data_IF_699964772074
#
_entry.id   IF_699964772074
#
_cell.length_a   1.000
_cell.length_b   1.000
_cell.length_c   1.000
_cell.angle_alpha   90.00
_cell.angle_beta   90.00
_cell.angle_gamma   90.00
#
_symmetry.space_group_name_H-M   'P 1'
#
loop_
_entity.id
_entity.type
_entity.pdbx_description
1 polymer ?
#
# COMPACT_ATOMS: atom_id res chain seq x y z
N UNK A 1 -18.32 34.03 -77.89
CA UNK A 1 -17.59 34.47 -76.22
C UNK A 1 -17.85 34.16 -75.38
N UNK A 2 -17.68 33.27 -74.62
CA UNK A 2 -17.50 32.29 -73.61
C UNK A 2 -16.47 33.32 -72.24
N UNK A 3 -16.92 33.49 -71.12
CA UNK A 3 -16.19 34.09 -70.12
C UNK A 3 -15.79 32.79 -69.26
N UNK A 4 -14.41 33.08 -69.03
CA UNK A 4 -13.79 31.75 -68.07
C UNK A 4 -14.12 32.29 -67.06
N UNK A 5 -14.31 32.03 -65.79
CA UNK A 5 -15.00 32.55 -64.73
C UNK A 5 -13.84 32.19 -63.62
N UNK A 6 -12.99 32.67 -63.00
CA UNK A 6 -11.52 32.77 -62.30
C UNK A 6 -12.28 32.22 -60.69
N UNK A 7 -11.69 30.87 -60.31
CA UNK A 7 -11.52 30.31 -58.94
C UNK A 7 -10.95 30.89 -58.32
N UNK A 8 -11.08 31.47 -57.40
CA UNK A 8 -10.29 31.81 -56.37
C UNK A 8 -9.92 30.82 -54.86
N UNK A 9 -9.03 30.27 -54.99
CA UNK A 9 -8.13 29.42 -54.05
C UNK A 9 -7.97 29.97 -52.90
N UNK A 10 -8.35 29.58 -52.38
CA UNK A 10 -8.60 30.25 -50.53
C UNK A 10 -8.03 29.11 -50.10
N UNK A 11 -6.62 29.07 -49.57
CA UNK A 11 -6.03 27.94 -48.93
C UNK A 11 -5.96 28.61 -47.15
N UNK A 12 -6.94 27.65 -46.92
CA UNK A 12 -7.01 27.68 -45.11
C UNK A 12 -6.08 27.47 -44.62
N UNK A 13 -4.75 28.07 -44.26
CA UNK A 13 -3.71 27.55 -43.29
C UNK A 13 -4.17 27.14 -42.00
N UNK A 14 -4.98 25.85 -41.68
CA UNK A 14 -4.63 25.44 -40.29
C UNK A 14 -3.36 25.38 -39.88
N UNK A 15 -3.39 26.24 -38.94
CA UNK A 15 -2.56 26.30 -37.66
C UNK A 15 -2.61 24.89 -36.50
N UNK A 16 -1.83 24.30 -36.82
CA UNK A 16 -1.38 23.51 -35.90
C UNK A 16 -0.93 23.28 -35.04
N UNK A 17 -1.91 23.83 -33.68
CA UNK A 17 -1.65 24.05 -32.43
C UNK A 17 -1.13 23.11 -31.77
N UNK A 18 0.42 22.63 -31.36
CA UNK A 18 0.88 21.63 -30.96
C UNK A 18 0.97 22.13 -29.29
N UNK A 19 -0.39 21.25 -28.55
CA UNK A 19 -0.10 21.23 -27.10
C UNK A 19 1.20 20.26 -26.48
N UNK A 20 2.27 21.01 -25.85
CA UNK A 20 3.12 20.10 -25.58
C UNK A 20 2.70 19.85 -24.32
N UNK A 21 1.97 18.92 -24.15
CA UNK A 21 1.59 18.37 -22.41
C UNK A 21 3.11 17.97 -21.75
N UNK A 22 3.53 18.43 -21.07
CA UNK A 22 4.80 18.62 -20.11
C UNK A 22 5.36 16.91 -19.70
N UNK A 23 5.51 15.80 -20.46
CA UNK A 23 5.75 14.72 -19.94
C UNK A 23 6.37 14.72 -18.18
N UNK A 24 5.37 14.31 -17.46
CA UNK A 24 6.31 14.27 -16.28
C UNK A 24 8.03 13.52 -15.96
N UNK A 25 8.59 14.54 -15.59
CA UNK A 25 10.33 14.06 -16.01
C UNK A 25 10.40 12.88 -14.80
N UNK A 26 11.27 11.83 -14.86
CA UNK A 26 11.37 10.75 -13.58
C UNK A 26 11.78 11.58 -12.53
N UNK A 27 12.22 12.40 -12.40
CA UNK A 27 13.09 13.56 -11.15
C UNK A 27 11.59 13.53 -9.96
N UNK A 28 10.54 13.85 -9.97
CA UNK A 28 8.93 14.28 -9.50
C UNK A 28 8.63 12.78 -8.48
N UNK A 29 9.47 11.51 -9.23
CA UNK A 29 9.28 10.03 -8.20
C UNK A 29 10.33 10.29 -6.91
N UNK A 30 10.13 10.95 -5.93
CA UNK A 30 10.92 10.94 -5.21
C UNK A 30 10.23 9.57 -4.02
N UNK A 31 11.00 8.43 -4.28
CA UNK A 31 11.14 7.06 -3.96
C UNK A 31 11.02 6.94 -2.71
N UNK A 32 11.37 7.68 -1.95
CA UNK A 32 11.88 7.57 -0.70
C UNK A 32 10.64 8.91 0.50
N UNK A 33 9.45 9.27 0.40
CA UNK A 33 8.71 10.10 0.68
C UNK A 33 8.17 9.83 1.92
N UNK A 34 8.82 10.17 3.22
CA UNK A 34 9.00 10.10 4.85
C UNK A 34 7.62 10.25 5.37
N UNK A 35 6.73 9.84 5.75
CA UNK A 35 5.32 10.39 6.22
C UNK A 35 5.84 10.18 7.57
N UNK A 36 5.22 11.39 8.43
CA UNK A 36 5.53 11.15 9.82
C UNK A 36 4.21 10.62 10.54
N UNK A 37 4.56 9.63 11.87
CA UNK A 37 3.73 8.76 12.94
C UNK A 37 2.41 8.80 12.98
N UNK A 38 2.03 10.24 12.53
CA UNK A 38 0.27 10.46 12.33
C UNK A 38 -0.06 10.37 11.23
N UNK A 39 0.44 10.27 10.47
CA UNK A 39 0.32 9.61 8.92
C UNK A 39 -0.35 8.51 9.04
N UNK A 40 1.32 7.98 8.72
CA UNK A 40 0.86 5.93 9.24
C UNK A 40 -0.18 5.78 10.24
N UNK A 41 -0.05 6.48 11.33
CA UNK A 41 -1.59 6.39 12.32
C UNK A 41 -2.87 6.13 11.14
N UNK A 42 -3.00 7.46 10.58
CA UNK A 42 -4.25 7.70 9.91
C UNK A 42 -4.50 6.78 8.67
N UNK A 43 -3.35 5.98 8.02
CA UNK A 43 -3.52 5.25 7.34
C UNK A 43 -3.66 3.44 7.58
N UNK A 44 -3.26 3.04 8.66
CA UNK A 44 -3.20 2.47 9.36
C UNK A 44 -4.93 2.37 9.82
N UNK A 45 -5.74 3.02 10.42
CA UNK A 45 -7.07 3.14 10.88
C UNK A 45 -7.78 2.91 9.42
N UNK A 46 -7.39 4.04 8.37
CA UNK A 46 -8.32 4.16 7.21
C UNK A 46 -8.42 2.40 6.54
N UNK A 47 -6.96 1.60 6.30
CA UNK A 47 -6.86 0.46 5.64
C UNK A 47 -7.58 -0.49 6.52
N UNK A 48 -7.41 -0.49 7.88
CA UNK A 48 -7.91 -1.29 8.30
C UNK A 48 -9.49 -1.61 8.07
N UNK A 49 -10.02 -0.40 8.20
CA UNK A 49 -11.49 -0.09 8.24
C UNK A 49 -11.93 -0.68 6.87
N UNK A 50 -11.26 -0.07 5.88
CA UNK A 50 -11.69 -0.24 4.28
C UNK A 50 -11.43 -1.66 3.83
N UNK A 51 -10.57 -2.79 4.91
CA UNK A 51 -10.39 -4.04 4.69
C UNK A 51 -11.28 -4.86 5.50
N UNK A 52 -11.74 -4.27 6.48
CA UNK A 52 -12.79 -5.04 7.79
C UNK A 52 -11.65 -5.87 8.74
N UNK A 53 -10.70 -5.05 8.81
CA UNK A 53 -9.52 -5.76 9.96
C UNK A 53 -9.89 -5.06 11.19
N UNK A 54 -9.38 -5.42 12.28
CA UNK A 54 -8.75 -4.60 13.61
C UNK A 54 -7.80 -4.40 13.17
N UNK A 55 -7.33 -2.59 13.30
CA UNK A 55 -5.79 -1.79 13.30
C UNK A 55 -5.51 -2.14 14.31
N UNK A 56 -5.56 -2.98 15.30
CA UNK A 56 -4.58 -3.85 16.61
C UNK A 56 -3.79 -4.66 15.53
N UNK A 57 -4.50 -5.89 14.91
CA UNK A 57 -4.02 -6.85 14.07
C UNK A 57 -3.21 -5.94 13.35
N UNK A 58 -3.28 -4.77 12.08
CA UNK A 58 -2.80 -4.43 11.32
C UNK A 58 -1.33 -3.81 11.78
N UNK A 59 -1.34 -3.25 12.45
CA UNK A 59 -0.35 -3.01 13.64
C UNK A 59 0.70 -3.66 14.04
N UNK A 60 0.05 -4.82 14.65
CA UNK A 60 0.86 -6.11 15.02
C UNK A 60 1.70 -7.10 14.15
N UNK A 61 1.11 -7.40 12.87
CA UNK A 61 1.31 -7.32 11.63
C UNK A 61 2.64 -6.42 11.25
N UNK A 62 2.25 -5.26 10.86
CA UNK A 62 3.60 -3.83 10.82
C UNK A 62 4.64 -3.87 11.93
N UNK A 63 4.40 -4.32 12.94
CA UNK A 63 5.29 -4.03 13.98
C UNK A 63 6.49 -5.39 13.95
N UNK A 64 5.89 -6.59 13.41
CA UNK A 64 6.82 -7.66 13.55
C UNK A 64 7.13 -7.60 12.23
N UNK A 65 6.74 -7.25 10.85
CA UNK A 65 7.63 -7.14 9.85
C UNK A 65 8.88 -6.10 9.81
N UNK A 66 8.28 -5.32 10.30
CA UNK A 66 9.64 -3.99 10.00
C UNK A 66 9.72 -3.25 11.15
N UNK A 67 9.29 -3.47 12.58
CA UNK A 67 9.62 -2.50 13.69
C UNK A 67 8.81 -1.12 13.12
N UNK A 68 7.59 -0.63 12.55
CA UNK A 68 7.76 0.29 12.13
C UNK A 68 8.66 1.42 11.06
N UNK A 69 9.55 0.69 10.26
CA UNK A 69 10.16 1.20 9.18
C UNK A 69 9.84 1.64 8.27
N UNK A 70 9.94 2.73 7.57
CA UNK A 70 8.94 2.83 6.28
C UNK A 70 9.76 2.13 5.04
N UNK A 71 11.35 2.37 4.84
CA UNK A 71 11.77 1.89 3.79
C UNK A 71 12.77 1.08 3.98
N UNK A 72 12.72 -0.01 4.60
CA UNK A 72 13.49 -1.19 5.28
C UNK A 72 13.19 -1.92 3.98
N UNK A 73 14.57 -2.63 3.51
CA UNK A 73 14.48 -4.03 2.55
C UNK A 73 14.97 -4.92 3.23
N UNK A 74 14.53 -6.29 3.11
CA UNK A 74 14.91 -7.84 3.81
C UNK A 74 15.64 -8.34 2.76
N UNK A 75 16.32 -9.21 3.03
CA UNK A 75 17.17 -9.60 2.33
C UNK A 75 16.81 -10.38 1.64
N UNK A 76 15.56 -10.90 1.41
CA UNK A 76 14.77 -11.43 -0.06
C UNK A 76 14.37 -10.98 -0.10
N UNK A 77 14.50 -9.24 -0.55
CA UNK A 77 13.83 -8.69 -1.13
C UNK A 77 12.13 -7.64 -1.19
N UNK A 78 11.58 -8.31 0.29
CA UNK A 78 10.50 -7.80 0.71
C UNK A 78 11.11 -6.25 1.43
N UNK A 79 9.91 -5.46 1.11
CA UNK A 79 9.66 -3.90 1.06
C UNK A 79 8.70 -3.51 2.45
N UNK A 80 9.72 -2.30 2.93
CA UNK A 80 8.68 -1.10 3.96
C UNK A 80 7.55 -1.56 4.89
N UNK A 81 6.56 -1.10 5.35
CA UNK A 81 6.55 -1.22 6.71
C UNK A 81 5.88 -2.88 6.82
N UNK A 82 4.85 -3.30 5.76
CA UNK A 82 4.70 -4.73 5.16
C UNK A 82 4.73 -5.54 5.07
N UNK A 83 6.82 -5.55 4.20
CA UNK A 83 7.24 -5.98 3.93
C UNK A 83 6.38 -7.01 2.99
N UNK A 84 6.30 -6.48 1.40
CA UNK A 84 5.78 -7.13 0.61
C UNK A 84 7.20 -7.51 -0.39
N UNK A 85 6.93 -8.13 -0.68
CA UNK A 85 7.86 -9.05 -2.08
C UNK A 85 7.61 -7.95 -3.16
N UNK A 86 8.36 -8.36 -4.18
CA UNK A 86 8.02 -7.36 -5.55
C UNK A 86 6.65 -8.52 -6.21
N UNK A 87 6.84 -9.46 -6.17
CA UNK A 87 5.47 -10.39 -6.81
C UNK A 87 4.09 -10.31 -6.27
N UNK A 88 4.53 -10.29 -4.88
CA UNK A 88 3.23 -9.82 -3.88
C UNK A 88 2.80 -8.51 -4.06
N UNK A 89 3.15 -7.43 -4.47
CA UNK A 89 3.34 -6.41 -4.96
C UNK A 89 2.55 -6.50 -5.76
N UNK A 90 3.33 -6.93 -7.16
CA UNK A 90 2.54 -6.63 -8.56
C UNK A 90 1.09 -7.50 -8.42
N UNK A 91 1.05 -8.61 -7.71
CA UNK A 91 -0.35 -9.59 -7.54
C UNK A 91 -1.39 -8.41 -6.93
N UNK A 92 -1.03 -7.53 -5.88
CA UNK A 92 -1.92 -6.62 -4.82
C UNK A 92 -1.86 -5.35 -5.71
N UNK A 93 -1.55 -5.12 -6.89
CA UNK A 93 -1.75 -4.30 -7.87
C UNK A 93 -1.25 -2.77 -6.95
N UNK A 94 0.04 -2.67 -6.26
CA UNK A 94 0.52 -1.92 -5.35
C UNK A 94 1.58 -1.50 -6.64
N UNK A 95 1.70 0.03 -6.66
CA UNK A 95 1.87 0.76 -7.89
C UNK A 95 3.69 0.85 -7.33
N UNK A 96 4.05 1.57 -6.35
CA UNK A 96 5.06 1.80 -5.37
C UNK A 96 5.45 1.06 -4.41
N UNK A 97 5.60 -0.09 -4.00
CA UNK A 97 5.98 -0.76 -3.25
C UNK A 97 7.12 0.09 -2.13
N UNK A 98 7.53 1.24 -2.42
CA UNK A 98 8.65 1.94 -1.27
C UNK A 98 7.75 3.16 -1.01
N UNK A 99 6.61 3.38 -1.29
CA UNK A 99 5.36 4.25 -0.78
C UNK A 99 4.95 3.65 0.11
N UNK A 100 5.14 4.14 1.61
CA UNK A 100 3.98 4.04 2.98
C UNK A 100 2.57 3.38 3.09
N UNK A 101 1.66 4.58 2.08
CA UNK A 101 0.71 4.61 2.17
C UNK A 101 0.20 3.42 0.80
N UNK A 102 0.89 2.85 0.00
CA UNK A 102 0.51 2.16 -0.80
C UNK A 102 0.79 0.64 -0.40
N UNK A 103 1.82 0.52 0.33
CA UNK A 103 2.82 -0.82 0.63
C UNK A 103 1.63 -0.96 2.53
N UNK A 104 1.54 -0.04 3.07
CA UNK A 104 0.13 -0.60 4.21
C UNK A 104 -1.22 -0.78 3.51
N UNK A 105 -1.32 -0.51 2.45
CA UNK A 105 -2.79 -0.55 1.16
C UNK A 105 -2.61 -2.31 0.66
N UNK A 106 -1.71 -2.75 0.52
CA UNK A 106 -1.34 -3.75 -0.08
C UNK A 106 -1.18 -4.77 1.04
N UNK A 107 -0.44 -4.32 1.76
CA UNK A 107 -0.26 -5.37 3.79
C UNK A 107 -1.42 -5.90 3.99
N UNK A 108 -2.65 -4.50 3.99
CA UNK A 108 -3.87 -4.83 4.64
C UNK A 108 -4.85 -5.52 3.51
N UNK A 109 -4.50 -5.21 2.29
CA UNK A 109 -5.32 -6.42 0.99
C UNK A 109 -4.89 -7.91 1.52
N UNK A 110 -4.06 -7.84 1.58
CA UNK A 110 -3.00 -9.03 1.92
C UNK A 110 -3.49 -9.98 2.94
N UNK A 111 -3.45 -9.14 4.09
CA UNK A 111 -3.81 -10.07 5.64
C UNK A 111 -5.65 -9.85 5.31
N UNK A 112 -6.28 -9.43 4.36
CA UNK A 112 -7.84 -9.72 4.67
C UNK A 112 -7.93 -10.71 3.63
N UNK A 113 -7.43 -10.99 2.41
CA UNK A 113 -7.27 -11.67 1.99
C UNK A 113 -6.72 -13.47 2.43
N UNK A 114 -6.26 -13.43 3.14
CA UNK A 114 -5.59 -14.48 3.51
C UNK A 114 -6.35 -15.39 5.01
N UNK A 115 -7.23 -13.99 5.71
CA UNK A 115 -8.18 -13.85 6.30
C UNK A 115 -9.54 -14.75 6.07
N UNK A 116 -9.64 -14.41 4.73
CA UNK A 116 -10.74 -15.15 3.86
C UNK A 116 -10.43 -16.65 3.72
N UNK A 117 -9.48 -16.52 2.94
CA UNK A 117 -8.78 -18.20 2.73
C UNK A 117 -8.87 -18.98 3.38
N UNK A 118 -8.68 -19.15 4.22
CA UNK A 118 -8.45 -19.69 6.28
C UNK A 118 -10.18 -19.33 6.85
N UNK A 119 -11.15 -19.04 6.22
CA UNK A 119 -12.11 -18.82 7.22
C UNK A 119 -11.80 -18.56 8.43
N UNK A 120 -11.47 -16.98 8.62
CA UNK A 120 -10.73 -16.22 9.45
C UNK A 120 -10.28 -16.38 10.52
N UNK A 121 -9.58 -18.02 10.53
CA UNK A 121 -8.19 -18.53 11.01
C UNK A 121 -6.85 -17.62 11.37
N UNK A 122 -7.21 -16.80 12.17
CA UNK A 122 -5.77 -16.09 12.35
C UNK A 122 -4.31 -16.56 12.06
N UNK A 123 -4.30 -17.92 12.93
CA UNK A 123 -2.79 -18.37 12.64
C UNK A 123 -2.41 -18.59 11.44
N UNK A 124 -3.64 -19.58 10.79
CA UNK A 124 -2.84 -20.23 9.72
C UNK A 124 -2.79 -18.51 8.58
N UNK A 125 -3.53 -17.78 8.45
CA UNK A 125 -3.34 -16.54 7.96
C UNK A 125 -1.84 -15.60 7.92
N UNK A 126 -1.97 -15.60 9.30
CA UNK A 126 -0.66 -15.14 9.75
C UNK A 126 0.67 -16.26 9.33
N UNK A 127 0.45 -17.76 9.36
CA UNK A 127 1.22 -18.18 9.09
C UNK A 127 1.44 -18.28 7.42
N UNK A 128 0.52 -18.39 6.67
CA UNK A 128 0.36 -17.94 5.06
C UNK A 128 0.93 -16.66 5.11
N UNK A 129 1.07 -15.26 5.65
CA UNK A 129 1.37 -14.21 5.68
C UNK A 129 2.67 -14.51 5.23
N UNK A 130 3.61 -14.85 6.24
CA UNK A 130 5.03 -14.99 6.46
C UNK A 130 5.64 -15.71 5.23
N UNK A 131 4.95 -17.48 5.10
CA UNK A 131 5.95 -18.47 4.89
C UNK A 131 5.12 -18.49 3.36
N UNK A 132 4.02 -17.86 2.78
CA UNK A 132 3.54 -17.97 1.31
C UNK A 132 2.23 -19.32 1.87
N UNK A 133 0.92 -19.17 0.92
CA UNK A 133 0.07 -19.79 0.73
C UNK A 133 0.55 -21.24 0.73
N UNK A 134 1.04 -21.81 -0.02
CA UNK A 134 1.81 -23.16 -1.00
C UNK A 134 2.23 -23.63 0.46
N UNK A 135 2.81 -23.11 1.53
CA UNK A 135 3.29 -23.76 2.55
C UNK A 135 2.88 -24.36 3.98
N UNK A 136 1.63 -23.54 3.58
CA UNK A 136 0.48 -23.93 4.55
C UNK A 136 -0.54 -24.84 3.86
N UNK A 137 -0.38 -25.89 4.28
CA UNK A 137 -1.19 -27.17 3.82
C UNK A 137 -2.01 -28.06 5.02
N UNK A 138 -3.13 -27.76 4.44
CA UNK A 138 -4.17 -28.46 5.59
C UNK A 138 -4.76 -26.91 6.46
N UNK A 139 -4.94 -27.65 7.67
CA UNK A 139 -5.81 -26.23 8.96
C UNK A 139 -4.35 -26.61 9.97
N UNK A 140 -3.27 -26.71 9.17
CA UNK A 140 -2.06 -26.66 10.50
C UNK A 140 -1.32 -25.61 10.12
N UNK A 141 -0.15 -24.79 10.55
CA UNK A 141 0.40 -24.09 11.53
C UNK A 141 1.73 -24.53 10.55
N UNK A 142 2.60 -24.63 9.64
CA UNK A 142 3.68 -25.34 9.00
C UNK A 142 4.67 -25.17 9.77
N UNK A 143 5.75 -26.82 9.99
CA UNK A 143 6.60 -27.26 11.34
C UNK A 143 7.27 -26.24 10.73
N UNK A 144 7.75 -24.74 10.26
CA UNK A 144 9.07 -24.25 10.11
C UNK A 144 9.06 -23.11 11.21
N UNK A 145 10.37 -23.45 12.13
CA UNK A 145 10.65 -22.90 13.30
C UNK A 145 10.29 -20.91 12.75
N UNK A 146 10.85 -20.32 11.54
CA UNK A 146 10.62 -19.13 11.25
C UNK A 146 9.19 -18.69 11.86
N UNK A 147 8.40 -19.27 10.71
CA UNK A 147 6.58 -18.68 10.92
C UNK A 147 6.27 -18.87 12.08
N UNK A 148 6.68 -20.53 12.98
CA UNK A 148 5.93 -20.43 13.98
C UNK A 148 6.42 -19.30 15.12
N UNK A 149 7.83 -18.64 15.10
CA UNK A 149 8.13 -17.69 15.93
C UNK A 149 7.54 -16.59 15.20
N UNK A 150 6.90 -16.24 14.05
CA UNK A 150 6.25 -15.19 13.64
C UNK A 150 4.94 -15.05 14.18
N UNK A 151 4.21 -16.15 13.78
CA UNK A 151 2.96 -16.19 14.15
C UNK A 151 2.90 -15.66 15.44
N UNK A 152 3.50 -16.40 16.74
CA UNK A 152 3.62 -15.60 18.18
C UNK A 152 4.23 -14.38 18.54
N UNK A 153 4.77 -13.79 17.76
CA UNK A 153 5.61 -12.58 17.80
C UNK A 153 4.77 -11.50 17.30
N UNK A 154 3.13 -12.00 16.76
CA UNK A 154 2.30 -11.13 16.07
C UNK A 154 1.02 -11.37 16.99
N UNK A 155 0.88 -12.32 17.32
CA UNK A 155 -0.31 -12.87 18.76
C UNK A 155 -0.20 -11.95 19.31
N UNK A 156 1.24 -12.31 19.83
CA UNK A 156 2.09 -11.76 21.64
C UNK A 156 1.52 -10.26 21.07
N UNK A 157 2.07 -9.12 19.79
CA UNK A 157 2.00 -7.61 19.69
C UNK A 157 0.48 -7.71 19.73
N UNK A 158 -0.45 -7.98 19.00
CA UNK A 158 -1.94 -8.39 18.63
C UNK A 158 -2.43 -7.83 20.13
N UNK A 159 -2.27 -9.10 21.28
CA UNK A 159 -3.06 -8.99 22.06
C UNK A 159 -2.29 -7.36 23.12
N UNK A 160 -1.20 -7.09 22.78
CA UNK A 160 -0.42 -6.11 23.91
C UNK A 160 -1.22 -4.82 22.68
N UNK A 161 -1.65 -4.52 21.95
CA UNK A 161 -2.54 -3.54 21.13
C UNK A 161 -3.68 -3.47 21.26
N UNK A 162 -4.14 -4.57 21.69
CA UNK A 162 -5.94 -4.61 21.74
C UNK A 162 -7.01 -4.09 22.72
N UNK A 163 -6.05 -3.51 23.70
CA UNK A 163 -6.53 -2.70 24.99
C UNK A 163 -6.16 -1.44 24.48
N UNK A 164 -5.19 -0.99 23.48
CA UNK A 164 -4.63 0.66 23.35
C UNK A 164 -6.21 1.47 22.77
N UNK A 165 -7.14 1.62 23.23
CA UNK A 165 -8.25 2.78 22.64
C UNK A 165 -7.45 3.70 22.44
N UNK A 166 -6.58 4.22 22.88
CA UNK A 166 -6.15 5.58 22.05
C UNK A 166 -6.08 5.98 20.77
N UNK A 167 -5.56 4.66 20.24
CA UNK A 167 -5.69 4.68 18.97
C UNK A 167 -6.61 4.75 17.73
N UNK A 168 -7.94 4.70 18.61
CA UNK A 168 -9.29 4.61 17.85
C UNK A 168 -9.86 6.21 17.93
N UNK A 169 -9.03 6.63 19.11
CA UNK A 169 -9.35 8.25 18.73
C UNK A 169 -9.01 9.19 17.50
N UNK A 170 -10.03 10.00 16.92
CA UNK A 170 -9.53 10.72 15.80
C UNK A 170 -8.32 11.37 16.09
N UNK A 171 -7.72 11.20 15.35
CA UNK A 171 -5.91 12.51 15.36
C UNK A 171 -6.37 13.79 15.12
N UNK A 172 -6.40 14.32 16.17
CA UNK A 172 -6.51 16.29 15.71
C UNK A 172 -5.78 16.28 14.84
N UNK A 173 -5.88 17.23 13.54
CA UNK A 173 -5.03 17.72 12.29
C UNK A 173 -3.84 18.56 13.06
N UNK A 174 -2.86 17.85 12.89
CA UNK A 174 -1.71 18.59 13.42
C UNK A 174 -1.51 19.74 12.09
N UNK A 175 -0.50 20.39 12.95
CA UNK A 175 -0.70 22.30 11.38
C UNK A 175 -0.06 21.47 10.38
N UNK A 176 -0.79 21.69 9.25
CA UNK A 176 -0.73 21.62 8.16
C UNK A 176 0.41 21.64 7.92
N UNK A 177 1.72 20.52 7.50
CA UNK A 177 2.87 20.27 6.67
C UNK A 177 2.51 21.30 5.37
N UNK A 178 3.34 22.13 5.28
CA UNK A 178 2.93 22.96 3.78
C UNK A 178 3.27 21.78 2.73
N UNK A 179 2.75 21.53 2.02
CA UNK A 179 3.40 20.63 0.62
C UNK A 179 2.69 19.45 0.01
N UNK A 180 1.87 18.87 1.13
CA UNK A 180 1.64 17.20 1.23
C UNK A 180 -0.19 17.14 0.67
N UNK A 181 -0.55 17.28 -0.56
CA UNK A 181 -1.16 16.71 -1.16
C UNK A 181 -1.87 15.41 -0.10
N UNK A 182 -3.20 15.57 0.21
CA UNK A 182 -3.88 14.55 1.10
C UNK A 182 -4.57 13.62 0.47
N UNK A 183 -3.36 11.96 0.08
CA UNK A 183 -3.53 11.13 -0.57
C UNK A 183 -4.93 10.36 -0.10
N UNK A 184 -5.87 10.71 1.00
CA UNK A 184 -6.82 9.97 1.20
C UNK A 184 -8.44 10.60 0.79
N UNK A 185 -8.54 11.54 -0.41
CA UNK A 185 -9.46 11.90 -0.90
C UNK A 185 -9.20 12.03 -2.05
N UNK A 186 -9.24 10.30 -2.72
CA UNK A 186 -10.14 9.91 -3.96
C UNK A 186 -11.02 8.56 -4.27
#
# INVERSE_FOLDING_TARGET
LRRIGQASCTVLLAMLIVVVVPTPTNSDFDSHQHYSPQEIRRAIVFYARRYRLDPALLRAVMKAESGYRQHVVSRKGAVGLMQLTPDTAATLRVANVYDSMENIRGGAKQLRHLLNLYGSDLHLALAAYNAGVHRVKGRTVPRIRETRAYVRKVLKYYQALKGEQRWLRPVQPGPKSRGGLNPLVK
#
